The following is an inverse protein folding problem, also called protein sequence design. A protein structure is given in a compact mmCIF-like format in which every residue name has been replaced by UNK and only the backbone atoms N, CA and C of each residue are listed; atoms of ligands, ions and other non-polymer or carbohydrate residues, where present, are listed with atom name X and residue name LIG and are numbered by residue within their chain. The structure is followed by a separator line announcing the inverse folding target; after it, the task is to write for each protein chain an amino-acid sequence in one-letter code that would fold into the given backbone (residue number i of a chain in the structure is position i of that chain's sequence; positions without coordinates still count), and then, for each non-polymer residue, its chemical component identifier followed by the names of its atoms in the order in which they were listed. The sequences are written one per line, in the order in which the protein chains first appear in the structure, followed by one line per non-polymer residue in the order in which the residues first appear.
data_IF_492552279690
#
_entry.id   IF_492552279690
#
_cell.length_a   1.000
_cell.length_b   1.000
_cell.length_c   1.000
_cell.angle_alpha   90.00
_cell.angle_beta   90.00
_cell.angle_gamma   90.00
#
_symmetry.space_group_name_H-M   'P 1'
#
loop_
_entity.id
_entity.type
_entity.pdbx_description
1 polymer ?
#
# COMPACT_ATOMS: atom_id res chain seq x y z
N UNK A 1 3.49 6.25 18.52
CA UNK A 1 3.11 5.50 19.67
C UNK A 1 2.80 4.07 18.84
N UNK A 2 1.43 3.98 18.56
CA UNK A 2 1.06 2.90 17.64
C UNK A 2 2.22 1.98 17.19
N UNK A 3 2.90 2.06 16.37
CA UNK A 3 4.06 1.37 16.11
C UNK A 3 5.11 0.92 17.01
N UNK A 4 5.46 1.63 17.52
CA UNK A 4 6.10 1.44 19.40
C UNK A 4 5.80 0.03 19.87
N UNK A 5 4.32 -0.02 20.06
CA UNK A 5 3.29 -0.87 20.88
C UNK A 5 3.48 -2.25 19.96
N UNK A 6 3.20 -2.19 18.49
CA UNK A 6 3.40 -3.45 18.25
C UNK A 6 4.93 -4.27 17.59
N UNK A 7 6.11 -3.14 17.43
CA UNK A 7 7.56 -3.32 18.10
C UNK A 7 8.07 -3.99 19.34
N UNK A 8 7.20 -3.85 20.11
CA UNK A 8 7.54 -4.10 21.40
C UNK A 8 6.64 -5.59 21.56
N UNK A 9 5.69 -6.02 20.76
CA UNK A 9 5.28 -7.19 20.91
C UNK A 9 3.83 -7.37 21.78
N UNK A 10 3.10 -5.96 21.75
CA UNK A 10 2.35 -5.76 22.72
C UNK A 10 0.74 -5.86 22.07
N UNK A 11 0.04 -7.25 22.77
CA UNK A 11 -0.85 -7.83 22.44
C UNK A 11 -1.95 -7.41 23.62
N UNK A 12 -3.52 -6.60 23.21
CA UNK A 12 -4.20 -6.07 23.98
C UNK A 12 -5.10 -5.44 22.94
N UNK A 13 -6.59 -5.32 22.91
CA UNK A 13 -7.48 -4.94 22.55
C UNK A 13 -7.65 -3.34 21.93
N UNK A 14 -6.57 -2.96 22.89
CA UNK A 14 -6.74 -1.30 22.58
C UNK A 14 -5.56 -1.25 21.15
N UNK A 15 -4.34 -1.73 21.72
CA UNK A 15 -3.47 -2.22 20.32
C UNK A 15 -4.10 -2.20 19.23
N UNK A 16 -4.97 -3.18 19.22
CA UNK A 16 -5.56 -3.50 18.13
C UNK A 16 -6.47 -2.79 17.59
N UNK A 17 -6.88 -2.16 18.11
CA UNK A 17 -8.31 -1.20 18.12
C UNK A 17 -7.12 0.54 17.17
N UNK A 18 -6.49 0.48 17.51
CA UNK A 18 -5.14 1.38 16.80
C UNK A 18 -4.82 0.99 15.85
N UNK A 19 -4.33 -0.17 15.97
CA UNK A 19 -4.24 -1.06 14.31
C UNK A 19 -5.09 -0.66 13.07
N UNK A 20 -6.57 -1.08 13.72
CA UNK A 20 -7.11 -1.32 12.56
C UNK A 20 -7.69 0.03 12.38
N UNK A 21 -7.78 1.48 13.44
CA UNK A 21 -8.05 2.70 13.30
C UNK A 21 -6.98 3.36 12.58
N UNK A 22 -5.50 2.77 12.34
CA UNK A 22 -4.88 3.54 11.65
C UNK A 22 -5.03 2.80 9.74
N UNK A 23 -5.31 1.32 9.54
CA UNK A 23 -5.42 1.15 8.30
C UNK A 23 -7.10 0.98 7.66
N UNK A 24 -7.79 0.80 8.72
CA UNK A 24 -9.58 1.04 7.92
C UNK A 24 -9.94 2.57 8.22
N UNK A 25 -9.34 3.52 9.05
CA UNK A 25 -9.67 4.95 8.95
C UNK A 25 -8.75 6.33 8.27
N UNK A 26 -7.56 6.06 9.21
CA UNK A 26 -6.74 6.93 8.84
C UNK A 26 -6.28 5.97 6.86
N UNK A 27 -6.02 5.28 6.66
CA UNK A 27 -5.35 5.00 5.36
C UNK A 27 -6.07 5.21 4.37
N UNK A 28 -7.68 4.76 4.67
CA UNK A 28 -8.68 5.02 3.45
C UNK A 28 -9.19 6.58 3.27
N UNK A 29 -9.18 7.17 4.50
CA UNK A 29 -9.63 8.85 4.80
C UNK A 29 -8.73 9.75 4.55
N UNK A 30 -7.14 9.63 4.34
CA UNK A 30 -6.25 10.98 4.68
C UNK A 30 -6.27 11.42 3.15
N UNK A 31 -6.72 10.67 2.34
CA UNK A 31 -6.51 11.44 0.53
C UNK A 31 -7.52 12.75 0.80
N UNK A 32 -8.87 12.38 1.81
CA UNK A 32 -9.84 13.41 0.95
C UNK A 32 -9.77 14.45 2.37
N UNK A 33 -8.65 14.38 3.94
CA UNK A 33 -8.57 14.97 4.39
C UNK A 33 -8.06 16.88 4.00
N UNK A 34 -8.53 17.77 4.40
CA UNK A 34 -7.82 19.60 4.51
C UNK A 34 -6.35 19.60 4.56
N UNK A 35 -5.22 19.47 3.65
CA UNK A 35 -3.96 19.93 3.58
C UNK A 35 -3.84 21.04 3.55
N UNK A 36 -2.66 21.86 4.29
CA UNK A 36 -2.33 23.39 4.62
C UNK A 36 -1.68 23.39 2.76
N UNK A 37 -0.94 22.27 2.77
CA UNK A 37 0.04 21.99 0.76
C UNK A 37 -0.45 20.90 0.82
N UNK A 38 -1.00 20.91 -0.68
CA UNK A 38 -1.63 19.24 -1.13
C UNK A 38 -0.44 18.47 -1.13
N UNK A 39 0.91 18.28 -1.49
CA UNK A 39 1.55 17.57 -1.34
C UNK A 39 2.03 17.00 -0.02
N UNK A 40 1.47 17.57 1.66
CA UNK A 40 1.73 16.96 2.45
C UNK A 40 1.04 16.20 2.75
N UNK A 41 0.19 15.65 1.64
CA UNK A 41 -0.64 14.57 1.76
C UNK A 41 0.23 13.30 2.25
N UNK A 42 1.21 13.04 0.88
CA UNK A 42 2.13 12.23 0.97
C UNK A 42 3.12 12.09 2.37
N UNK A 43 3.14 12.65 2.94
CA UNK A 43 3.82 12.67 4.57
C UNK A 43 3.08 11.52 4.96
N UNK A 44 1.61 11.69 5.18
CA UNK A 44 0.74 10.86 5.87
C UNK A 44 0.83 9.38 5.28
N UNK A 45 0.51 9.36 3.86
CA UNK A 45 0.30 8.09 2.60
C UNK A 45 1.51 7.61 3.12
N UNK A 46 3.08 7.88 3.32
CA UNK A 46 4.15 7.28 3.35
C UNK A 46 4.38 6.65 4.72
N UNK A 47 3.57 7.03 5.93
CA UNK A 47 3.57 7.02 7.66
C UNK A 47 2.61 5.91 7.37
N UNK A 48 1.45 5.89 6.84
CA UNK A 48 0.68 4.16 6.72
C UNK A 48 1.32 3.75 6.12
N UNK A 49 1.88 3.72 4.92
CA UNK A 49 2.51 2.42 3.99
C UNK A 49 2.90 2.15 5.19
N UNK A 50 4.13 2.72 5.32
CA UNK A 50 5.46 2.23 6.54
C UNK A 50 4.77 1.33 7.65
N UNK A 51 3.93 1.78 8.50
CA UNK A 51 2.78 1.19 9.62
C UNK A 51 2.41 -0.18 8.93
N UNK A 52 1.98 0.01 7.87
CA UNK A 52 1.20 -1.36 7.11
C UNK A 52 2.45 -2.42 6.86
N UNK A 53 3.98 -1.90 6.45
CA UNK A 53 5.13 -2.57 5.94
C UNK A 53 5.13 -3.50 7.72
N UNK A 54 5.03 -2.74 8.58
CA UNK A 54 5.50 -3.01 10.01
C UNK A 54 4.67 -4.10 10.76
N UNK A 55 3.44 -4.10 10.35
CA UNK A 55 2.32 -4.56 10.14
C UNK A 55 2.54 -6.23 9.52
N UNK A 56 2.80 -6.05 8.40
CA UNK A 56 3.04 -7.26 7.85
C UNK A 56 4.01 -8.41 8.49
N UNK A 57 5.25 -7.15 8.39
CA UNK A 57 6.40 -7.63 9.18
C UNK A 57 6.47 -8.64 10.70
N UNK A 58 5.58 -8.16 11.11
CA UNK A 58 5.66 -8.60 12.79
C UNK A 58 4.31 -9.49 13.10
N UNK A 59 3.16 -9.81 11.81
CA UNK A 59 2.58 -10.90 11.63
C UNK A 59 3.10 -12.43 12.50
N UNK A 60 4.29 -12.60 11.94
CA UNK A 60 4.71 -14.08 12.39
C UNK A 60 5.09 -13.84 14.02
N UNK A 61 5.11 -12.74 14.38
CA UNK A 61 5.45 -12.67 15.90
C UNK A 61 4.63 -12.47 17.20
N UNK A 62 2.87 -12.13 16.27
CA UNK A 62 2.05 -11.59 16.89
C UNK A 62 1.35 -12.86 16.64
N UNK A 63 0.27 -12.91 17.76
CA UNK A 63 -1.17 -14.25 18.18
C UNK A 63 -2.60 -13.36 17.31
N UNK A 64 -3.34 -12.78 18.42
CA UNK A 64 -4.59 -12.84 18.06
C UNK A 64 -4.55 -11.17 17.04
N UNK A 65 -3.57 -10.48 17.47
CA UNK A 65 -3.88 -9.08 16.50
C UNK A 65 -2.85 -9.78 15.09
N UNK A 66 -2.41 -10.67 14.88
CA UNK A 66 -1.23 -11.14 13.96
C UNK A 66 -2.41 -11.15 12.93
N UNK A 67 -3.61 -12.22 13.16
CA UNK A 67 -4.58 -12.99 12.76
C UNK A 67 -5.00 -11.98 12.11
N UNK A 68 -5.81 -10.35 12.71
CA UNK A 68 -6.59 -9.70 12.57
C UNK A 68 -6.04 -8.67 11.09
N UNK A 69 -4.59 -8.88 11.27
CA UNK A 69 -3.98 -7.92 10.74
C UNK A 69 -4.21 -8.49 9.35
N UNK A 70 -3.61 -10.10 9.34
CA UNK A 70 -3.41 -10.98 7.98
C UNK A 70 -5.21 -11.09 7.32
N UNK A 71 -6.15 -11.17 8.23
CA UNK A 71 -7.29 -10.86 7.42
C UNK A 71 -7.86 -9.61 7.03
N UNK A 72 -7.45 -8.56 7.35
CA UNK A 72 -7.79 -7.44 7.14
C UNK A 72 -6.76 -7.25 5.47
N UNK A 73 -5.81 -7.71 5.62
CA UNK A 73 -5.18 -7.61 4.30
C UNK A 73 -5.57 -8.17 3.58
N UNK A 74 -5.19 -9.03 3.50
CA UNK A 74 -5.94 -10.34 2.56
C UNK A 74 -7.55 -10.09 1.92
N UNK A 75 -8.30 -9.86 2.73
CA UNK A 75 -9.89 -10.28 2.83
C UNK A 75 -10.63 -8.31 2.52
N UNK A 76 -9.92 -7.25 3.02
CA UNK A 76 -11.02 -5.95 3.10
C UNK A 76 -10.65 -4.96 1.93
N UNK A 77 -11.79 -5.94 1.43
CA UNK A 77 -11.26 -4.70 -0.40
C UNK A 77 -11.06 -3.31 -0.53
N UNK A 78 -11.69 -2.44 0.28
CA UNK A 78 -11.55 -1.06 0.85
C UNK A 78 -10.38 -0.79 1.06
N UNK A 79 -9.15 -1.52 1.72
CA UNK A 79 -7.61 -1.25 1.35
C UNK A 79 -7.13 -2.06 0.46
N UNK A 80 -7.43 -3.01 -0.25
CA UNK A 80 -7.20 -3.46 -1.81
C UNK A 80 -7.40 -2.50 -2.21
N UNK A 81 -8.42 -1.53 -2.56
CA UNK A 81 -8.52 -0.41 -3.34
C UNK A 81 -7.86 0.67 -3.36
N UNK A 82 -7.19 0.93 -2.01
CA UNK A 82 -6.26 1.89 -1.56
C UNK A 82 -4.76 1.83 -2.18
N UNK A 83 -4.61 0.12 -2.06
CA UNK A 83 -3.26 -0.26 -2.87
C UNK A 83 -3.23 -0.13 -3.94
N UNK A 84 -4.35 -0.90 -4.63
CA UNK A 84 -4.33 -0.64 -6.26
C UNK A 84 -4.09 0.57 -6.96
N UNK A 85 -4.93 1.72 -6.26
CA UNK A 85 -4.88 3.40 -6.91
C UNK A 85 -3.79 3.94 -5.96
N UNK A 86 -2.38 3.09 -5.71
CA UNK A 86 -1.52 3.80 -5.80
C UNK A 86 -1.04 3.30 -6.73
N UNK A 87 -0.90 1.98 -7.01
CA UNK A 87 0.36 1.41 -7.58
C UNK A 87 -0.39 0.95 -9.30
N UNK A 88 -1.29 0.92 -9.45
CA UNK A 88 -2.39 1.46 -11.13
C UNK A 88 -2.07 2.22 -11.65
N UNK A 89 -0.47 3.04 -11.16
CA UNK A 89 -0.56 4.25 -12.21
C UNK A 89 0.88 3.69 -13.32
N UNK A 90 0.43 3.84 -14.36
CA UNK A 90 1.60 3.47 -15.83
C UNK A 90 2.37 3.92 -15.83
N UNK A 91 3.57 3.72 -16.35
CA UNK A 91 4.51 4.41 -17.45
C UNK A 91 4.26 5.93 -17.87
N UNK A 92 3.53 5.93 -18.95
CA UNK A 92 3.04 6.84 -19.47
C UNK A 92 2.39 7.88 -18.45
N UNK A 93 1.67 7.26 -17.72
CA UNK A 93 1.08 8.58 -16.47
C UNK A 93 2.12 8.91 -15.68
N UNK A 94 2.81 8.93 -15.87
CA UNK A 94 4.05 8.95 -14.50
C UNK A 94 4.70 10.18 -15.33
N UNK A 95 4.94 9.70 -16.47
CA UNK A 95 5.75 11.00 -17.70
C UNK A 95 5.07 11.86 -18.17
N UNK A 96 3.50 11.51 -18.42
CA UNK A 96 2.46 13.08 -18.27
C UNK A 96 2.69 13.99 -17.14
N UNK A 97 3.02 13.61 -15.69
CA UNK A 97 3.58 14.24 -14.82
C UNK A 97 4.20 15.53 -14.79
N UNK A 98 5.00 15.39 -15.58
CA UNK A 98 6.61 15.91 -15.55
C UNK A 98 6.83 17.18 -16.37
N UNK A 99 5.45 16.62 -17.76
CA UNK A 99 5.37 17.65 -18.66
C UNK A 99 4.29 18.84 -18.20
N UNK A 100 3.21 18.47 -17.60
CA UNK A 100 2.31 18.88 -16.50
C UNK A 100 2.73 20.01 -15.89
N UNK A 101 2.27 21.20 -16.24
CA UNK A 101 2.46 22.60 -15.07
C UNK A 101 1.45 22.75 -13.99
N UNK A 102 0.46 21.46 -13.89
CA UNK A 102 -0.33 21.64 -12.71
C UNK A 102 0.09 20.57 -11.81
N UNK A 103 1.40 19.97 -11.72
CA UNK A 103 2.21 19.31 -10.45
C UNK A 103 3.29 19.66 -10.17
N UNK A 104 3.48 19.69 -9.40
CA UNK A 104 5.22 20.33 -8.19
C UNK A 104 5.61 19.13 -8.42
N UNK A 105 7.06 18.95 -8.91
CA UNK A 105 8.47 17.93 -8.18
C UNK A 105 7.59 17.53 -6.95
N UNK A 106 7.31 18.57 -5.79
CA UNK A 106 7.46 17.82 -4.71
C UNK A 106 5.65 16.53 -4.35
N UNK A 107 4.96 16.98 -5.60
CA UNK A 107 3.94 16.10 -5.91
C UNK A 107 4.25 15.04 -6.25
N UNK A 108 5.06 15.05 -7.48
CA UNK A 108 5.22 13.88 -8.10
C UNK A 108 5.99 12.85 -7.85
N UNK A 109 7.45 13.19 -6.49
CA UNK A 109 8.40 13.10 -5.90
C UNK A 109 7.75 12.13 -4.78
N UNK A 110 6.95 12.46 -3.78
CA UNK A 110 5.49 11.84 -3.14
C UNK A 110 4.91 10.81 -3.67
N UNK A 111 4.58 11.12 -4.80
CA UNK A 111 3.75 9.79 -5.47
C UNK A 111 4.43 9.22 -5.70
N UNK A 112 5.61 9.03 -6.78
CA UNK A 112 6.69 7.70 -6.77
C UNK A 112 7.11 6.91 -5.38
N UNK A 113 7.68 8.04 -4.63
CA UNK A 113 8.17 7.55 -3.39
C UNK A 113 6.82 6.46 -2.88
N UNK A 114 5.54 7.11 -2.63
CA UNK A 114 4.37 6.13 -2.27
C UNK A 114 4.08 4.85 -3.35
N UNK A 115 4.64 4.83 -4.74
CA UNK A 115 4.45 3.80 -5.46
C UNK A 115 5.37 2.99 -5.07
N UNK A 116 6.67 3.20 -4.75
CA UNK A 116 7.72 2.13 -4.50
C UNK A 116 7.39 1.71 -3.20
N UNK A 117 7.07 2.28 -1.98
CA UNK A 117 6.59 1.85 -0.60
C UNK A 117 5.36 0.97 -0.94
N UNK A 118 4.73 1.16 -2.02
CA UNK A 118 3.60 0.07 -2.21
C UNK A 118 4.38 -1.52 -2.89
N UNK A 119 5.06 -0.89 -3.73
CA UNK A 119 5.46 -2.14 -4.35
C UNK A 119 6.54 -3.36 -3.30
N UNK A 120 7.16 -2.22 -2.44
CA UNK A 120 7.93 -2.83 -1.44
C UNK A 120 6.82 -4.03 -0.67
N UNK A 121 5.50 -3.28 -0.12
CA UNK A 121 4.22 -3.75 0.06
C UNK A 121 3.45 -5.20 -0.35
N UNK A 122 3.73 -4.95 -1.27
CA UNK A 122 3.18 -5.90 -1.98
C UNK A 122 4.06 -7.20 -2.62
N UNK A 123 4.87 -6.96 -2.35
CA UNK A 123 6.10 -8.06 -2.30
C UNK A 123 6.59 -8.53 -1.20
N UNK A 124 6.74 -7.65 -0.18
CA UNK A 124 6.28 -8.44 1.31
C UNK A 124 4.40 -9.38 1.69
N UNK A 125 4.02 -9.07 1.12
CA UNK A 125 2.52 -9.87 0.82
C UNK A 125 2.65 -11.25 0.38
N UNK A 126 2.79 -11.13 -0.69
CA UNK A 126 3.31 -12.22 -1.75
C UNK A 126 4.49 -13.11 -0.97
N UNK A 127 5.59 -12.57 -0.18
CA UNK A 127 6.46 -13.78 0.24
C UNK A 127 5.91 -14.17 1.75
N UNK A 128 5.36 -13.36 2.35
CA UNK A 128 4.80 -13.82 3.87
C UNK A 128 3.30 -14.65 3.68
N UNK A 129 2.62 -14.77 2.55
CA UNK A 129 1.14 -15.29 2.52
C UNK A 129 1.42 -16.20 1.54
N UNK A 130 2.10 -16.93 0.96
CA UNK A 130 1.89 -17.54 -0.06
C UNK A 130 0.98 -18.44 -0.14
N UNK A 131 -0.18 -18.45 -1.51
CA UNK A 131 -1.64 -19.05 -2.21
C UNK A 131 -1.95 -20.28 -1.79
N UNK A 132 -0.30 -21.16 -1.80
CA UNK A 132 -0.52 -22.30 -0.70
C UNK A 132 -0.96 -23.13 0.39
N UNK A 133 -0.74 -22.01 1.48
CA UNK A 133 -1.63 -21.92 2.47
C UNK A 133 -2.52 -21.21 2.89
N UNK A 134 -3.40 -21.51 1.70
CA UNK A 134 -4.90 -20.97 1.61
C UNK A 134 -5.84 -22.34 1.22
N UNK A 135 -7.06 -22.87 1.77
CA UNK A 135 -7.99 -23.81 1.04
C UNK A 135 -8.55 -23.19 -0.16
N UNK A 136 -8.24 -21.40 0.05
CA UNK A 136 -9.22 -21.30 -1.28
C UNK A 136 -8.16 -19.39 -1.62
N UNK A 137 -8.10 -19.54 -2.90
CA UNK A 137 -7.55 -18.10 -3.14
C UNK A 137 -8.32 -16.56 -2.74
N UNK A 138 -7.67 -16.59 -1.46
CA UNK A 138 -8.24 -15.01 -0.78
C UNK A 138 -8.05 -14.21 -1.83
N UNK A 139 -9.31 -12.75 -1.59
CA UNK A 139 -9.91 -11.93 -2.05
C UNK A 139 -8.87 -10.94 -2.84
N UNK A 140 -7.95 -10.81 -1.70
CA UNK A 140 -6.64 -10.21 -2.73
C UNK A 140 -6.05 -10.64 -3.47
N UNK A 141 -5.90 -11.81 -3.84
CA UNK A 141 -5.17 -12.36 -4.93
C UNK A 141 -5.72 -12.91 -6.08
N UNK A 142 -7.21 -12.98 -5.78
CA UNK A 142 -8.44 -12.35 -6.98
C UNK A 142 -8.44 -11.07 -7.22
N UNK A 143 -8.43 -9.94 -6.56
CA UNK A 143 -8.60 -8.60 -7.05
C UNK A 143 -7.03 -8.26 -7.77
N UNK A 144 -5.96 -8.64 -7.85
CA UNK A 144 -4.79 -8.24 -7.77
C UNK A 144 -4.43 -8.76 -9.43
N UNK A 145 -5.22 -10.22 -9.84
CA UNK A 145 -5.38 -11.32 -10.79
C UNK A 145 -6.45 -10.33 -11.88
N UNK A 146 -7.74 -9.46 -11.05
CA UNK A 146 -8.38 -9.26 -11.85
C UNK A 146 -8.39 -7.94 -13.07
N UNK A 147 -8.77 -8.69 -13.76
CA UNK A 147 -8.82 -7.61 -15.11
C UNK A 147 -9.71 -6.27 -15.36
N UNK A 148 -10.61 -6.28 -14.53
CA UNK A 148 -11.70 -5.24 -13.97
C UNK A 148 -11.08 -4.56 -13.25
N UNK A 149 -9.96 -4.29 -12.82
CA UNK A 149 -9.49 -3.20 -12.00
C UNK A 149 -9.23 -1.58 -12.73
N UNK A 150 -10.06 -0.55 -12.62
CA UNK A 150 -10.01 0.74 -12.96
C UNK A 150 -9.12 1.44 -12.23
N UNK A 151 -8.23 2.23 -13.34
CA UNK A 151 -8.67 2.20 -14.64
C UNK A 151 -8.04 1.90 -15.55
N UNK A 152 -6.86 0.50 -15.20
CA UNK A 152 -5.73 -0.11 -15.78
C UNK A 152 -6.06 -1.51 -14.62
N UNK A 153 -5.55 -2.49 -15.50
CA UNK A 153 -5.27 -3.43 -14.38
C UNK A 153 -3.88 -3.64 -13.74
N UNK A 154 -4.01 -4.34 -12.35
CA UNK A 154 -2.70 -4.24 -12.05
C UNK A 154 -1.48 -4.33 -12.31
N UNK A 155 -1.79 -6.08 -12.98
CA UNK A 155 -0.60 -6.79 -13.50
C UNK A 155 -0.08 -6.33 -15.12
N UNK A 156 -1.11 -5.50 -15.63
CA UNK A 156 -0.68 -4.45 -16.50
C UNK A 156 -0.46 -2.83 -16.39
N UNK A 157 -0.27 -2.58 -14.90
CA UNK A 157 0.08 -0.80 -14.67
C UNK A 157 1.64 -1.32 -14.08
N UNK A 158 1.54 -2.85 -13.10
CA UNK A 158 3.37 -3.38 -13.43
C UNK A 158 3.82 -3.78 -13.83
N UNK A 159 3.70 -3.74 -15.18
CA UNK A 159 4.69 -4.73 -16.21
C UNK A 159 4.82 -3.23 -16.81
N UNK A 160 3.82 -2.43 -17.15
CA UNK A 160 4.24 -0.89 -17.53
C UNK A 160 5.11 -0.48 -16.64
N UNK A 161 5.28 0.07 -15.75
CA UNK A 161 6.73 0.23 -14.41
C UNK A 161 7.84 0.05 -14.44
N UNK A 162 7.84 -1.41 -15.09
CA UNK A 162 9.17 -1.95 -15.66
C UNK A 162 9.83 -1.21 -16.36
N UNK A 163 9.58 -0.65 -18.03
CA UNK A 163 9.76 0.52 -18.54
C UNK A 163 10.02 1.79 -18.31
N UNK A 164 9.87 1.91 -16.78
CA UNK A 164 9.95 4.04 -16.29
C UNK A 164 11.62 3.94 -15.98
N UNK A 165 12.20 4.49 -17.01
CA UNK A 165 13.50 4.88 -16.56
C UNK A 165 13.75 6.41 -15.51
N UNK A 166 12.66 6.79 -15.43
CA UNK A 166 13.35 7.78 -14.78
C UNK A 166 13.06 8.15 -13.23
N UNK A 167 12.76 6.40 -12.83
CA UNK A 167 13.31 6.27 -11.48
C UNK A 167 13.75 4.38 -11.48
N UNK A 168 14.48 4.09 -11.41
CA UNK A 168 15.30 2.94 -11.28
C UNK A 168 14.50 2.21 -10.31
N UNK A 169 14.35 2.74 -9.32
CA UNK A 169 13.35 2.23 -8.26
C UNK A 169 12.51 1.80 -8.03
N UNK A 170 11.79 2.41 -9.06
CA UNK A 170 10.53 1.82 -9.49
C UNK A 170 10.18 0.90 -10.17
N UNK A 171 11.00 0.49 -11.01
CA UNK A 171 11.68 -0.21 -12.22
C UNK A 171 11.74 -1.78 -11.61
N UNK A 172 12.37 -1.49 -10.82
CA UNK A 172 13.53 -2.74 -9.96
C UNK A 172 12.52 -3.87 -9.35
N UNK A 173 11.49 -2.81 -8.53
CA UNK A 173 10.59 -3.33 -7.71
C UNK A 173 9.20 -3.68 -8.27
N UNK A 174 9.00 -3.26 -9.68
CA UNK A 174 7.75 -3.71 -10.48
C UNK A 174 7.62 -4.90 -10.94
#
# INVERSE_FOLDING_TARGET
FTWQLLEAGVENDFVLALVVFSLQYVFLNHEYWKYKAKQDRWKVTLQVLGFLKSCITSIPYLTKIGVTIRDLILSDSSIHCMFFRLVCTTSPALEKLYVSRLYDWKEIDGLQQAICSMLDILVSIFSNFPEDEFPSLPIFYQAVLSTSTKPVPIVVAMASLVSYFRNPAIQVRA
#
